data_IF_710379809928
#
_entry.id   IF_710379809928
#
_cell.length_a   1.000
_cell.length_b   1.000
_cell.length_c   1.000
_cell.angle_alpha   90.00
_cell.angle_beta   90.00
_cell.angle_gamma   90.00
#
_symmetry.space_group_name_H-M   'P 1'
#
loop_
_entity.id
_entity.type
_entity.pdbx_description
1 polymer ?
#
# COMPACT_ATOMS: atom_id res chain seq x y z
N UNK A 1 5.11 32.22 25.31
CA UNK A 1 6.52 30.93 25.42
C UNK A 1 6.18 29.92 25.58
N UNK A 2 5.70 28.87 26.78
CA UNK A 2 5.67 27.86 26.98
C UNK A 2 5.01 26.92 25.79
N UNK A 3 3.61 27.57 25.36
CA UNK A 3 2.83 26.75 24.49
C UNK A 3 3.66 26.52 22.86
N UNK A 4 4.27 27.36 22.59
CA UNK A 4 5.04 27.14 21.45
C UNK A 4 6.45 26.41 21.68
N UNK A 5 6.94 26.41 22.49
CA UNK A 5 7.88 25.18 23.01
C UNK A 5 7.70 23.75 23.15
N UNK A 6 6.01 24.07 23.43
CA UNK A 6 5.25 22.69 23.68
C UNK A 6 5.23 22.28 22.88
N UNK A 7 4.38 22.95 21.37
CA UNK A 7 4.17 22.66 20.23
C UNK A 7 5.26 21.87 19.60
N UNK A 8 6.62 22.65 19.45
CA UNK A 8 7.76 22.55 18.55
C UNK A 8 8.61 20.94 19.74
N UNK A 9 8.11 20.92 20.44
CA UNK A 9 8.56 19.47 21.23
C UNK A 9 8.28 18.17 21.18
N UNK A 10 6.49 18.51 21.09
CA UNK A 10 5.48 17.12 20.29
C UNK A 10 6.05 17.11 18.89
N UNK A 11 6.19 18.20 18.01
CA UNK A 11 6.66 17.70 16.55
C UNK A 11 7.81 16.97 16.63
N UNK A 12 8.89 17.59 17.31
CA UNK A 12 10.41 17.26 17.61
C UNK A 12 10.35 15.59 17.47
N UNK A 13 9.65 15.13 18.78
CA UNK A 13 9.08 13.65 18.92
C UNK A 13 8.47 13.06 17.94
N UNK A 14 7.48 13.37 17.34
CA UNK A 14 6.25 12.45 16.11
C UNK A 14 7.77 12.88 15.23
N UNK A 15 8.40 13.52 14.54
CA UNK A 15 9.14 13.52 13.34
C UNK A 15 10.44 12.92 13.59
N UNK A 16 10.75 12.61 14.41
CA UNK A 16 11.55 11.31 15.16
C UNK A 16 10.96 9.70 15.32
N UNK A 17 10.17 9.90 15.84
CA UNK A 17 9.26 8.46 15.45
C UNK A 17 9.27 7.92 14.18
N UNK A 18 9.08 9.20 13.14
CA UNK A 18 8.96 8.47 11.82
C UNK A 18 9.88 8.19 11.20
N UNK A 19 10.90 9.54 11.41
CA UNK A 19 12.36 8.89 11.24
C UNK A 19 12.80 7.58 11.24
N UNK A 20 12.82 7.30 12.56
CA UNK A 20 13.31 6.21 13.03
C UNK A 20 12.59 5.08 12.35
N UNK A 21 11.35 4.84 12.46
CA UNK A 21 10.19 4.04 12.00
C UNK A 21 10.75 3.38 10.05
N UNK A 22 10.79 4.41 9.81
CA UNK A 22 10.41 4.68 8.08
C UNK A 22 12.30 4.39 7.48
N UNK A 23 13.04 4.51 8.25
CA UNK A 23 14.39 4.19 7.90
C UNK A 23 14.15 2.93 8.22
N UNK A 24 13.78 2.26 9.49
CA UNK A 24 14.28 0.47 9.70
C UNK A 24 13.14 -0.29 9.37
N UNK A 25 12.30 0.31 8.79
CA UNK A 25 10.79 -0.54 7.81
C UNK A 25 12.35 -0.57 6.21
N UNK A 26 12.02 0.81 5.91
CA UNK A 26 12.49 0.86 4.33
C UNK A 26 13.51 0.07 4.19
N UNK A 27 14.80 0.25 5.05
CA UNK A 27 15.87 -0.66 5.01
C UNK A 27 15.82 -2.34 4.81
N UNK A 28 14.23 -2.64 5.26
CA UNK A 28 13.50 -4.05 5.25
C UNK A 28 12.88 -4.22 4.53
N UNK A 29 12.36 -3.18 3.51
CA UNK A 29 11.58 -3.35 2.07
C UNK A 29 12.47 -3.53 1.07
N UNK A 30 13.54 -2.61 0.65
CA UNK A 30 15.00 -2.83 0.08
C UNK A 30 15.33 -4.05 0.16
N UNK A 31 15.88 -4.61 1.09
CA UNK A 31 16.31 -5.75 1.64
C UNK A 31 15.95 -7.29 0.72
N UNK A 32 14.35 -6.77 0.97
CA UNK A 32 13.46 -8.07 0.37
C UNK A 32 12.88 -7.52 -1.26
N UNK A 33 13.43 -6.62 -1.62
CA UNK A 33 12.73 -6.60 -3.34
C UNK A 33 11.83 -6.19 -3.34
N UNK A 34 10.93 -5.29 -2.15
CA UNK A 34 9.31 -4.94 -2.41
C UNK A 34 9.04 -3.58 -2.52
N UNK A 35 9.88 -2.92 -3.35
CA UNK A 35 9.98 -1.33 -3.49
C UNK A 35 8.78 -0.75 -3.71
N UNK A 36 7.96 -1.48 -4.93
CA UNK A 36 7.20 -0.99 -5.64
C UNK A 36 5.56 -1.51 -4.92
N UNK A 37 5.60 -2.22 -4.04
CA UNK A 37 4.83 -2.88 -3.33
C UNK A 37 3.54 -2.15 -3.37
N UNK A 38 3.50 -0.45 -2.53
CA UNK A 38 2.79 0.00 -2.29
C UNK A 38 2.29 0.83 -3.38
N UNK A 39 2.60 0.86 -4.60
CA UNK A 39 1.90 1.88 -5.62
C UNK A 39 0.78 0.61 -5.87
N UNK A 40 0.97 -1.01 -5.92
CA UNK A 40 0.10 -2.34 -6.70
C UNK A 40 -1.04 -2.19 -5.51
N UNK A 41 -0.55 -1.78 -4.31
CA UNK A 41 -1.58 -2.04 -2.87
C UNK A 41 -2.76 -0.98 -2.98
N UNK A 42 -2.26 0.28 -3.17
CA UNK A 42 -2.79 1.49 -3.04
C UNK A 42 -3.95 1.68 -4.86
N UNK A 43 -3.25 0.71 -5.57
CA UNK A 43 -4.15 1.14 -6.71
C UNK A 43 -5.02 -0.27 -7.00
N UNK A 44 -5.09 -1.49 -5.96
CA UNK A 44 -6.01 -2.16 -5.40
C UNK A 44 -6.68 -2.19 -4.41
N UNK A 45 -6.44 -1.45 -3.87
CA UNK A 45 -7.19 -0.36 -2.61
C UNK A 45 -8.90 0.32 -3.65
N UNK A 46 -7.61 1.24 -4.76
CA UNK A 46 -8.69 2.01 -5.70
C UNK A 46 -9.62 1.54 -6.39
N UNK A 47 -8.77 -0.44 -7.16
CA UNK A 47 -9.80 -0.92 -7.52
C UNK A 47 -11.18 -1.70 -6.96
N UNK A 48 -10.59 -2.09 -5.70
CA UNK A 48 -11.61 -2.46 -4.83
C UNK A 48 -12.67 -1.18 -4.30
N UNK A 49 -12.21 -0.25 -4.25
CA UNK A 49 -13.48 0.74 -3.98
C UNK A 49 -14.55 1.09 -5.10
N UNK A 50 -13.74 1.27 -6.67
CA UNK A 50 -14.37 1.00 -8.16
C UNK A 50 -15.22 -0.22 -8.23
N UNK A 51 -14.90 -1.60 -7.93
CA UNK A 51 -15.90 -2.63 -7.54
C UNK A 51 -17.04 -2.38 -6.59
N UNK A 52 -16.96 -2.05 -5.50
CA UNK A 52 -17.74 -1.56 -4.72
C UNK A 52 -19.05 -0.72 -5.57
N UNK A 53 -18.54 0.69 -5.63
CA UNK A 53 -19.43 1.81 -7.00
C UNK A 53 -20.26 0.96 -8.09
N UNK A 54 -19.23 -0.18 -8.49
CA UNK A 54 -20.07 -0.94 -9.68
C UNK A 54 -21.39 -1.72 -9.16
N UNK A 55 -20.70 -2.19 -8.16
CA UNK A 55 -22.17 -2.70 -7.11
C UNK A 55 -23.36 -2.03 -6.79
N UNK A 56 -23.08 -0.66 -7.20
CA UNK A 56 -23.91 0.38 -6.64
C UNK A 56 -24.00 0.78 -4.83
N UNK A 57 -22.48 0.23 -4.27
CA UNK A 57 -22.14 1.04 -3.06
C UNK A 57 -21.61 2.40 -2.72
N UNK A 58 -22.05 3.60 -2.29
CA UNK A 58 -21.94 4.89 -2.09
C UNK A 58 -20.56 4.80 -1.78
N UNK A 59 -19.93 5.65 -2.59
CA UNK A 59 -18.00 5.86 -2.41
C UNK A 59 -18.39 6.61 -1.50
N UNK A 60 -16.72 6.33 -0.36
CA UNK A 60 -16.83 6.82 0.86
C UNK A 60 -17.38 6.32 1.86
N UNK A 61 -18.37 4.75 1.88
CA UNK A 61 -19.33 4.55 3.11
C UNK A 61 -18.40 3.56 3.23
N UNK A 62 -18.70 2.84 4.16
CA UNK A 62 -18.12 1.50 5.04
C UNK A 62 -17.86 0.34 4.58
N UNK A 63 -18.39 0.37 3.69
CA UNK A 63 -18.84 -1.21 2.72
C UNK A 63 -18.01 -0.73 1.40
N UNK A 64 -18.15 0.27 0.95
CA UNK A 64 -16.99 0.44 -0.06
C UNK A 64 -15.37 0.51 0.34
N UNK A 65 -14.84 1.17 1.53
CA UNK A 65 -13.90 0.96 2.64
C UNK A 65 -13.72 -0.80 2.62
N UNK A 66 -14.49 -1.66 3.01
CA UNK A 66 -14.51 -2.98 3.37
C UNK A 66 -14.24 -3.69 1.65
N UNK A 67 -14.73 -2.98 0.35
CA UNK A 67 -13.97 -3.74 -0.87
C UNK A 67 -12.92 -3.47 -0.63
N UNK A 68 -12.99 -1.94 -0.69
CA UNK A 68 -10.97 -1.82 -1.21
C UNK A 68 -10.41 -2.20 -0.25
N UNK A 69 -10.27 -2.51 1.63
CA UNK A 69 -9.37 -3.11 2.79
C UNK A 69 -9.61 -4.95 1.46
N UNK A 70 -10.57 -5.37 1.49
CA UNK A 70 -10.98 -6.89 0.95
C UNK A 70 -9.27 -7.16 -0.20
N UNK A 71 -9.45 -6.01 -1.23
CA UNK A 71 -8.69 -6.26 -2.41
C UNK A 71 -7.51 -5.86 -2.28
N UNK A 72 -6.96 -4.84 -1.42
CA UNK A 72 -5.87 -4.82 -0.55
C UNK A 72 -5.33 -6.08 -0.14
N UNK A 73 -5.86 -6.60 1.19
CA UNK A 73 -6.07 -7.78 1.59
C UNK A 73 -5.45 -8.85 0.76
N UNK A 74 -6.10 -9.35 -0.25
CA UNK A 74 -6.17 -10.17 -1.55
C UNK A 74 -5.14 -10.10 -1.88
N UNK A 75 -4.28 -8.67 -2.62
CA UNK A 75 -3.21 -8.41 -3.21
C UNK A 75 -2.18 -8.99 -2.62
N UNK A 76 -2.36 -8.35 -1.03
CA UNK A 76 -0.96 -8.37 -0.50
C UNK A 76 -0.43 -9.68 0.11
N UNK A 77 -1.56 -10.81 0.22
CA UNK A 77 -1.45 -12.21 -0.05
C UNK A 77 -1.12 -12.87 -0.78
N UNK A 78 -1.57 -13.02 -2.08
CA UNK A 78 -1.09 -12.98 -3.26
C UNK A 78 0.69 -12.60 -3.63
N UNK A 79 0.64 -11.31 -3.56
CA UNK A 79 2.71 -11.08 -3.12
C UNK A 79 3.23 -12.19 -2.31
N UNK A 80 2.82 -11.99 -1.07
CA UNK A 80 2.80 -13.26 -0.08
C UNK A 80 3.08 -14.52 -0.53
N UNK A 81 2.33 -15.01 -1.34
CA UNK A 81 2.70 -16.44 -1.55
C UNK A 81 3.47 -16.60 -2.84
N UNK A 82 3.14 -15.64 -4.12
CA UNK A 82 3.69 -15.63 -5.01
C UNK A 82 5.32 -15.05 -4.60
N UNK A 83 6.31 -16.54 -4.76
CA UNK A 83 8.12 -16.09 -4.78
C UNK A 83 8.59 -16.80 -5.73
N UNK A 84 8.94 -15.96 -6.77
CA UNK A 84 10.05 -16.37 -7.89
C UNK A 84 11.06 -16.84 -6.83
N UNK A 85 11.32 -18.17 -6.93
CA UNK A 85 12.51 -18.94 -6.76
C UNK A 85 13.60 -18.47 -7.37
N UNK A 86 13.76 -18.01 -9.07
CA UNK A 86 14.90 -18.11 -9.78
C UNK A 86 15.20 -16.70 -10.38
N UNK A 87 16.43 -16.66 -10.24
CA UNK A 87 16.95 -15.07 -10.22
C UNK A 87 16.46 -14.43 -11.45
N UNK A 88 16.35 -15.09 -12.83
CA UNK A 88 15.60 -14.40 -14.06
C UNK A 88 14.18 -13.78 -13.77
N UNK A 89 13.66 -13.91 -12.70
CA UNK A 89 11.95 -13.39 -12.54
C UNK A 89 12.39 -12.29 -11.12
N UNK A 90 12.74 -11.21 -11.22
CA UNK A 90 12.67 -10.34 -10.16
C UNK A 90 11.38 -9.89 -9.94
N UNK A 91 11.21 -10.21 -7.99
CA UNK A 91 10.34 -9.99 -7.58
C UNK A 91 9.56 -8.67 -8.00
N UNK A 92 9.60 -7.62 -8.28
CA UNK A 92 9.58 -6.30 -8.66
C UNK A 92 8.42 -6.07 -10.28
N UNK A 93 8.72 -7.55 -11.21
CA UNK A 93 7.94 -7.80 -11.97
C UNK A 93 6.52 -8.28 -11.86
N UNK A 94 6.62 -9.13 -10.70
CA UNK A 94 5.42 -9.55 -10.44
C UNK A 94 4.41 -8.76 -9.79
N UNK A 95 5.06 -7.72 -8.98
CA UNK A 95 3.95 -6.62 -8.59
C UNK A 95 3.88 -5.37 -9.72
N UNK A 96 4.83 -5.79 -10.64
CA UNK A 96 4.42 -4.51 -11.59
C UNK A 96 3.29 -5.18 -12.49
N UNK A 97 2.99 -6.50 -12.92
CA UNK A 97 2.12 -7.28 -13.92
C UNK A 97 0.93 -7.24 -12.90
N UNK A 98 0.94 -7.36 -11.20
CA UNK A 98 -0.20 -7.15 -10.50
C UNK A 98 -0.75 -5.65 -10.75
N UNK A 99 -0.26 -5.17 -10.94
CA UNK A 99 -0.15 -3.07 -10.90
C UNK A 99 -1.18 -3.31 -12.16
N UNK A 100 -0.47 -3.53 -13.31
CA UNK A 100 -1.06 -3.36 -14.15
C UNK A 100 -2.25 -4.42 -14.86
N UNK A 101 -2.34 -5.41 -14.04
CA UNK A 101 -3.75 -5.85 -14.25
C UNK A 101 -4.45 -5.02 -13.36
N UNK A 102 -4.71 -4.66 -12.33
CA UNK A 102 -5.22 -4.36 -11.43
C UNK A 102 -5.61 -3.02 -12.10
N UNK A 103 -4.83 -1.99 -12.77
CA UNK A 103 -5.14 -0.76 -13.97
C UNK A 103 -6.05 -1.14 -14.66
N UNK A 104 -6.40 -1.77 -15.49
CA UNK A 104 -7.12 -1.84 -16.74
C UNK A 104 -8.17 -2.19 -16.39
N UNK A 105 -8.20 -3.27 -15.55
CA UNK A 105 -9.68 -3.90 -15.01
C UNK A 105 -10.41 -2.46 -14.25
N UNK A 106 -9.75 -1.31 -13.59
CA UNK A 106 -9.96 -0.21 -13.09
C UNK A 106 -10.94 0.40 -13.60
N UNK A 107 -9.92 0.48 -15.40
CA UNK A 107 -10.11 1.48 -16.26
C UNK A 107 -11.39 0.58 -17.42
N UNK A 108 -12.11 -0.30 -17.55
CA UNK A 108 -13.30 -1.17 -18.19
C UNK A 108 -14.30 -0.81 -17.22
#
# INVERSE_FOLDING_TARGET
>A
MPETVGLFSRQLVLIAVVLVLHTYIGLHIIRRTLIFSDLVLDQLAAFGALVGVALHIKYGSGFSYLFAMVAVLFGSLLLALIKPKSREIPREAVIGILYAMALVVSLL
#
